data_IF_469495922629
#
_entry.id   IF_469495922629
#
_cell.length_a   1.000
_cell.length_b   1.000
_cell.length_c   1.000
_cell.angle_alpha   90.00
_cell.angle_beta   90.00
_cell.angle_gamma   90.00
#
_symmetry.space_group_name_H-M   'P 1'
#
loop_
_entity.id
_entity.type
_entity.pdbx_description
1 polymer ?
#
# COMPACT_ATOMS: atom_id res chain seq x y z
N UNK A 1 40.86 27.64 -23.95
CA UNK A 1 40.31 28.01 -22.90
C UNK A 1 39.76 26.78 -22.11
N UNK A 2 40.78 26.37 -21.11
CA UNK A 2 40.91 25.08 -20.27
C UNK A 2 39.38 25.32 -19.77
N UNK A 3 38.57 24.32 -19.78
CA UNK A 3 36.97 24.27 -18.87
C UNK A 3 38.05 23.62 -17.58
N UNK A 4 37.66 24.27 -16.82
CA UNK A 4 38.34 23.43 -15.52
C UNK A 4 37.31 22.54 -14.77
N UNK A 5 37.98 21.47 -14.43
CA UNK A 5 37.11 20.13 -13.83
C UNK A 5 35.86 20.98 -13.20
N UNK A 6 34.70 20.91 -12.85
CA UNK A 6 33.48 20.95 -12.09
C UNK A 6 33.74 20.22 -10.80
N UNK A 7 34.08 21.29 -9.72
CA UNK A 7 34.48 20.45 -8.28
C UNK A 7 33.14 19.26 -8.08
N UNK A 8 33.61 18.16 -7.80
CA UNK A 8 32.77 17.22 -7.84
C UNK A 8 32.06 17.51 -6.37
N UNK A 9 30.64 18.08 -6.76
CA UNK A 9 30.30 17.89 -5.44
C UNK A 9 30.31 16.47 -4.74
N UNK A 10 30.73 16.60 -3.29
CA UNK A 10 30.47 14.96 -2.39
C UNK A 10 29.76 14.72 -2.46
N UNK A 11 29.20 13.63 -3.72
CA UNK A 11 27.50 13.39 -3.71
C UNK A 11 27.45 12.53 -2.12
N UNK A 12 26.36 12.83 -1.14
CA UNK A 12 25.86 11.92 -0.40
C UNK A 12 25.13 11.12 -0.65
N UNK A 13 25.30 9.93 0.06
CA UNK A 13 24.41 8.73 -0.04
C UNK A 13 22.92 9.15 0.82
N UNK A 14 21.80 8.25 0.32
CA UNK A 14 20.70 8.82 0.69
C UNK A 14 20.16 7.04 1.47
N UNK A 15 19.20 7.40 2.15
CA UNK A 15 18.23 6.76 3.03
C UNK A 15 17.04 7.47 2.89
N UNK A 16 16.01 6.18 1.95
CA UNK A 16 14.88 6.68 2.51
C UNK A 16 14.10 5.97 3.25
N UNK A 17 13.47 6.59 4.49
CA UNK A 17 13.14 5.35 5.29
C UNK A 17 11.68 5.47 5.28
N UNK A 18 10.82 4.24 5.20
CA UNK A 18 9.03 4.42 5.12
C UNK A 18 8.66 3.85 6.17
N UNK A 19 8.50 4.03 7.01
CA UNK A 19 7.43 3.57 8.47
C UNK A 19 5.97 3.41 7.39
N UNK A 20 5.41 2.63 6.99
CA UNK A 20 4.17 2.60 6.01
C UNK A 20 3.15 2.30 6.70
N UNK A 21 2.18 3.55 6.99
CA UNK A 21 0.99 3.71 7.57
C UNK A 21 1.36 4.73 8.78
N UNK A 22 1.84 4.98 9.39
CA UNK A 22 2.71 6.03 10.48
C UNK A 22 2.21 7.09 10.23
N UNK A 23 1.41 6.98 11.60
CA UNK A 23 0.52 8.57 11.92
C UNK A 23 1.67 9.43 12.50
N UNK A 24 1.09 10.77 12.02
CA UNK A 24 2.14 12.33 12.63
C UNK A 24 2.07 11.99 14.08
N UNK A 25 0.85 12.09 14.88
CA UNK A 25 0.70 12.21 16.11
C UNK A 25 0.77 10.88 16.76
N UNK A 26 1.29 9.45 16.13
CA UNK A 26 1.88 8.91 16.83
C UNK A 26 2.98 8.81 17.33
N UNK A 27 4.07 9.79 16.69
CA UNK A 27 5.72 9.75 17.12
C UNK A 27 5.57 10.55 18.15
N UNK A 28 5.76 9.81 19.09
CA UNK A 28 6.05 10.99 20.52
C UNK A 28 7.38 10.33 20.85
N UNK A 29 7.89 10.60 21.92
CA UNK A 29 9.66 9.84 22.80
C UNK A 29 9.36 8.75 22.99
N UNK A 30 7.71 8.29 23.82
CA UNK A 30 7.73 6.88 24.45
C UNK A 30 7.63 5.74 23.18
N UNK A 31 6.46 6.03 22.22
CA UNK A 31 6.62 5.15 21.13
C UNK A 31 7.59 4.81 20.35
N UNK A 32 8.25 6.36 19.63
CA UNK A 32 9.42 6.37 18.67
C UNK A 32 10.31 7.30 19.29
N UNK A 33 11.25 7.12 19.85
CA UNK A 33 12.66 7.72 20.33
C UNK A 33 13.27 8.22 19.15
N UNK A 34 13.54 7.63 18.41
CA UNK A 34 14.66 7.98 17.07
C UNK A 34 14.16 8.79 15.95
N UNK A 35 12.44 8.44 15.82
CA UNK A 35 12.22 9.05 14.72
C UNK A 35 12.11 10.89 15.60
N UNK A 36 11.68 10.48 16.40
CA UNK A 36 12.07 12.04 16.97
C UNK A 36 12.98 12.37 17.27
N UNK A 37 14.00 12.07 17.38
CA UNK A 37 15.42 12.60 17.47
C UNK A 37 15.89 13.48 15.69
N UNK A 38 15.41 12.67 15.11
CA UNK A 38 15.48 12.82 13.60
C UNK A 38 14.41 14.34 13.60
N UNK A 39 13.79 13.89 14.04
CA UNK A 39 12.32 14.90 13.81
C UNK A 39 12.86 16.65 14.38
N UNK A 40 13.48 16.14 15.39
CA UNK A 40 13.95 17.38 16.28
C UNK A 40 15.34 18.52 16.22
N UNK A 41 16.12 17.22 15.51
CA UNK A 41 17.46 17.51 14.72
C UNK A 41 17.59 18.05 13.43
N UNK A 42 16.31 17.56 12.37
CA UNK A 42 16.63 17.84 11.33
C UNK A 42 15.60 18.65 10.38
N UNK A 43 15.28 18.84 9.41
CA UNK A 43 14.27 19.26 8.80
C UNK A 43 12.97 19.01 9.17
N UNK A 44 11.74 19.65 10.08
CA UNK A 44 10.45 18.82 10.23
C UNK A 44 9.57 19.23 9.18
N UNK A 45 8.82 18.76 7.92
CA UNK A 45 7.91 19.33 7.10
C UNK A 45 6.88 19.04 8.00
N UNK A 46 5.98 20.40 8.22
CA UNK A 46 4.74 20.60 9.47
C UNK A 46 3.56 20.36 8.37
N UNK A 47 3.57 20.26 7.21
CA UNK A 47 2.38 19.95 6.47
C UNK A 47 2.40 19.17 5.25
N UNK A 48 3.04 17.72 5.17
CA UNK A 48 3.06 16.75 4.28
C UNK A 48 1.80 16.03 4.09
N UNK A 49 1.72 15.51 2.47
CA UNK A 49 0.40 14.96 2.20
C UNK A 49 1.21 14.08 1.32
N UNK A 50 -0.10 12.97 1.53
CA UNK A 50 0.28 11.05 0.53
C UNK A 50 -0.68 11.67 -0.35
N UNK A 51 -0.31 11.07 -1.35
CA UNK A 51 -1.42 10.86 -2.59
C UNK A 51 -2.86 10.46 -2.71
N UNK A 52 -3.80 10.89 -2.57
CA UNK A 52 -4.97 10.39 -2.63
C UNK A 52 -5.61 9.67 -3.92
N UNK A 53 -5.99 8.59 -3.76
CA UNK A 53 -6.46 7.39 -2.64
C UNK A 53 -5.08 7.46 -2.39
N UNK A 54 -5.29 7.21 -0.03
CA UNK A 54 -4.44 6.88 0.53
C UNK A 54 -3.60 5.02 0.68
N UNK A 55 -3.31 5.23 -0.46
CA UNK A 55 -2.99 3.22 -0.47
C UNK A 55 -1.19 3.44 -0.62
N UNK A 56 -0.59 2.35 -0.17
CA UNK A 56 0.97 1.83 -0.47
C UNK A 56 1.47 1.86 -1.63
N UNK A 57 0.62 1.38 -2.52
CA UNK A 57 1.39 1.13 -4.05
C UNK A 57 1.11 2.45 -4.71
N UNK A 58 -0.12 3.27 -4.50
CA UNK A 58 -0.46 4.38 -5.26
C UNK A 58 0.63 5.48 -4.64
N UNK A 59 1.19 5.34 -3.53
CA UNK A 59 2.16 6.04 -2.52
C UNK A 59 3.37 5.82 -3.38
N UNK A 60 3.57 4.61 -2.94
CA UNK A 60 4.87 4.33 -3.94
C UNK A 60 5.14 4.60 -5.00
N UNK A 61 4.37 4.51 -5.93
CA UNK A 61 5.10 4.97 -7.31
C UNK A 61 5.24 6.27 -7.24
N UNK A 62 4.37 7.34 -6.58
CA UNK A 62 4.39 8.40 -6.37
C UNK A 62 6.07 9.04 -5.78
N UNK A 63 6.38 8.25 -4.45
CA UNK A 63 7.60 8.25 -3.98
C UNK A 63 8.69 7.94 -5.33
N UNK A 64 8.47 6.82 -5.86
CA UNK A 64 9.29 6.32 -6.66
C UNK A 64 9.69 7.01 -7.70
N UNK A 65 8.49 7.96 -8.45
CA UNK A 65 9.20 8.44 -9.75
C UNK A 65 8.59 9.97 -9.57
N UNK A 66 8.41 10.68 -8.87
CA UNK A 66 7.87 11.93 -8.24
C UNK A 66 6.64 12.72 -9.19
N UNK A 67 5.97 11.32 -9.70
CA UNK A 67 4.83 12.14 -10.19
C UNK A 67 3.81 11.24 -9.99
N UNK A 68 2.23 12.13 -10.11
CA UNK A 68 1.38 12.01 -9.60
C UNK A 68 0.37 10.69 -10.71
N UNK A 69 -0.42 10.10 -9.41
CA UNK A 69 -1.64 8.75 -10.27
C UNK A 69 -1.95 8.74 -11.72
N UNK A 70 -2.18 9.91 -11.96
CA UNK A 70 -2.79 10.47 -13.44
C UNK A 70 -1.85 9.93 -14.68
N UNK A 71 -0.42 10.08 -14.29
CA UNK A 71 0.40 9.55 -14.93
C UNK A 71 1.58 8.24 -14.66
N UNK A 72 1.06 8.23 -13.37
CA UNK A 72 1.66 6.34 -12.97
C UNK A 72 0.81 5.16 -13.16
N UNK A 73 -0.68 5.88 -12.99
CA UNK A 73 -1.31 4.43 -13.23
C UNK A 73 -1.49 3.29 -12.27
N UNK A 74 -0.75 3.58 -11.15
CA UNK A 74 -0.64 2.80 -9.73
C UNK A 74 -2.26 3.10 -8.97
N UNK A 75 -3.10 3.15 -9.48
CA UNK A 75 -4.25 4.40 -8.90
C UNK A 75 -4.68 4.30 -7.05
N UNK A 76 -3.87 2.70 -6.87
CA UNK A 76 -4.38 2.26 -5.69
C UNK A 76 -3.69 0.54 -5.60
N UNK A 77 -4.47 -0.13 -4.44
CA UNK A 77 -3.42 -1.20 -4.14
C UNK A 77 -4.22 -2.34 -4.89
N UNK A 78 -5.72 -2.05 -5.66
CA UNK A 78 -6.08 -2.69 -6.83
C UNK A 78 -7.01 -2.02 -7.18
N UNK A 79 -6.31 -2.21 -8.58
CA UNK A 79 -6.59 -1.74 -9.96
C UNK A 79 -7.48 -2.72 -11.15
N UNK A 80 -8.36 -1.70 -11.77
CA UNK A 80 -9.00 -2.69 -13.21
C UNK A 80 -7.72 -2.34 -14.26
N UNK A 81 -7.64 -3.63 -14.50
CA UNK A 81 -6.27 -3.74 -16.15
C UNK A 81 -6.90 -4.21 -17.38
N UNK A 82 -8.45 -4.35 -17.41
CA UNK A 82 -9.13 -4.23 -18.75
C UNK A 82 -8.83 -5.60 -19.55
N UNK A 83 -7.48 -6.58 -19.17
CA UNK A 83 -7.09 -7.82 -19.15
C UNK A 83 -7.02 -8.32 -17.89
N UNK A 84 -7.18 -10.00 -18.34
CA UNK A 84 -7.06 -10.88 -17.46
C UNK A 84 -5.53 -10.86 -16.77
N UNK A 85 -4.83 -11.23 -15.36
CA UNK A 85 -3.71 -11.16 -15.19
C UNK A 85 -3.08 -12.41 -14.77
N UNK A 86 -2.45 -13.51 -15.65
CA UNK A 86 -2.34 -14.18 -15.33
C UNK A 86 -1.67 -14.91 -13.59
N UNK A 87 -0.82 -14.33 -13.33
CA UNK A 87 -0.38 -14.04 -11.86
C UNK A 87 -1.08 -13.58 -10.67
N UNK A 88 -2.49 -13.46 -10.98
CA UNK A 88 -3.61 -12.87 -10.51
C UNK A 88 -4.79 -14.12 -10.81
N UNK A 89 -4.33 -14.99 -11.19
CA UNK A 89 -5.11 -16.19 -11.27
C UNK A 89 -6.03 -15.68 -12.36
N UNK A 90 -6.11 -15.01 -13.51
CA UNK A 90 -6.87 -14.19 -14.39
C UNK A 90 -7.93 -13.53 -14.21
N UNK A 91 -7.95 -12.68 -12.78
CA UNK A 91 -8.48 -11.49 -12.64
C UNK A 91 -8.17 -10.73 -13.07
N UNK A 92 -8.96 -9.75 -13.28
CA UNK A 92 -9.27 -8.14 -13.91
C UNK A 92 -9.12 -7.19 -13.62
N UNK A 93 -8.75 -7.30 -12.01
CA UNK A 93 -8.65 -6.33 -10.82
C UNK A 93 -7.73 -7.20 -9.61
N UNK A 94 -6.39 -7.02 -10.62
CA UNK A 94 -5.24 -7.52 -9.26
C UNK A 94 -4.69 -6.62 -8.10
N UNK A 95 -4.27 -7.43 -7.15
CA UNK A 95 -3.89 -6.62 -5.97
C UNK A 95 -2.50 -6.58 -6.19
N UNK A 96 -2.11 -5.42 -6.66
CA UNK A 96 -0.70 -5.07 -7.35
C UNK A 96 0.60 -4.86 -6.28
N UNK A 97 0.14 -4.80 -5.03
CA UNK A 97 1.02 -4.97 -4.26
C UNK A 97 1.87 -6.48 -4.11
N UNK A 98 1.97 -7.00 -5.29
CA UNK A 98 2.82 -8.44 -5.28
C UNK A 98 3.39 -8.16 -6.66
N UNK A 99 5.17 -9.02 -6.22
CA UNK A 99 6.03 -9.01 -7.26
C UNK A 99 5.86 -9.53 -8.59
N UNK A 100 5.20 -11.10 -8.66
CA UNK A 100 4.62 -11.40 -9.93
C UNK A 100 3.79 -11.06 -10.45
N UNK A 101 3.16 -10.07 -9.83
CA UNK A 101 1.73 -9.52 -10.59
C UNK A 101 2.01 -8.16 -11.51
N UNK A 102 3.08 -7.74 -10.34
CA UNK A 102 3.81 -6.09 -11.18
C UNK A 102 4.79 -6.75 -12.41
N UNK A 103 4.94 -7.45 -12.29
CA UNK A 103 5.66 -8.65 -13.96
C UNK A 103 5.02 -8.83 -14.79
N UNK A 104 3.95 -9.17 -14.28
CA UNK A 104 2.54 -9.47 -15.69
C UNK A 104 2.28 -7.88 -16.16
N UNK A 105 2.15 -7.02 -15.19
CA UNK A 105 1.57 -5.85 -15.80
C UNK A 105 2.74 -4.91 -16.68
N UNK A 106 3.86 -5.01 -16.33
CA UNK A 106 5.25 -4.51 -16.72
C UNK A 106 5.38 -5.28 -18.50
N UNK A 107 5.16 -6.63 -18.28
CA UNK A 107 5.25 -7.29 -19.40
C UNK A 107 4.05 -6.67 -20.36
N UNK A 108 2.85 -6.41 -20.02
CA UNK A 108 1.62 -6.34 -20.67
C UNK A 108 2.36 -5.24 -21.35
N UNK A 109 2.58 -4.21 -20.68
CA UNK A 109 2.86 -2.54 -20.79
C UNK A 109 4.49 -2.20 -21.81
N UNK A 110 4.65 -3.29 -22.31
CA UNK A 110 6.15 -3.59 -22.75
C UNK A 110 7.42 -2.92 -21.83
N UNK A 111 6.96 -3.92 -20.88
CA UNK A 111 8.25 -3.38 -19.90
C UNK A 111 8.10 -2.38 -18.64
N UNK A 112 7.53 -1.51 -18.72
CA UNK A 112 6.87 -0.57 -17.34
C UNK A 112 5.53 -0.17 -18.04
N UNK A 113 5.23 -0.41 -17.10
CA UNK A 113 3.22 0.42 -16.40
C UNK A 113 3.62 1.65 -16.02
N UNK A 114 4.57 1.90 -15.16
CA UNK A 114 4.28 3.27 -14.74
C UNK A 114 4.88 4.01 -15.88
N UNK A 115 5.24 3.99 -16.98
CA UNK A 115 6.38 5.01 -18.17
C UNK A 115 6.76 6.05 -17.08
N UNK A 116 7.24 5.71 -16.26
CA UNK A 116 8.69 7.01 -15.52
C UNK A 116 9.63 6.28 -15.48
N UNK A 117 10.62 6.94 -14.97
CA UNK A 117 11.88 6.69 -14.59
C UNK A 117 11.93 6.54 -13.07
N UNK A 118 12.24 5.23 -12.25
CA UNK A 118 12.42 5.76 -10.51
C UNK A 118 13.33 5.84 -10.08
N UNK A 119 13.65 6.29 -9.03
CA UNK A 119 14.24 7.30 -8.21
C UNK A 119 16.11 5.96 -8.17
N UNK A 120 15.32 4.61 -7.78
CA UNK A 120 16.61 3.52 -7.92
C UNK A 120 17.44 3.47 -9.49
N UNK A 121 16.43 3.67 -10.60
CA UNK A 121 17.09 3.78 -11.65
C UNK A 121 17.86 4.47 -12.24
N UNK A 122 16.67 5.97 -11.87
CA UNK A 122 18.03 6.94 -11.99
C UNK A 122 19.13 7.52 -11.39
N UNK A 123 19.09 6.89 -10.31
CA UNK A 123 20.19 6.65 -9.00
C UNK A 123 21.57 5.76 -10.36
N UNK A 124 21.00 4.29 -10.09
CA UNK A 124 21.52 3.91 -11.04
C UNK A 124 22.58 4.12 -12.79
N UNK A 125 21.84 4.45 -13.15
CA UNK A 125 22.20 5.36 -14.45
C UNK A 125 23.37 6.34 -13.84
N UNK A 126 23.07 6.69 -13.04
CA UNK A 126 24.54 7.93 -12.19
C UNK A 126 25.67 7.19 -11.66
N UNK A 127 25.86 5.96 -11.40
CA UNK A 127 26.58 4.76 -11.07
C UNK A 127 26.65 4.88 -9.59
N UNK A 128 25.29 5.40 -8.70
CA UNK A 128 25.46 5.14 -7.26
C UNK A 128 24.81 3.06 -7.10
N UNK A 129 25.24 2.90 -5.68
CA UNK A 129 24.69 1.59 -5.09
C UNK A 129 23.54 1.79 -4.88
N UNK A 130 22.28 0.84 -5.33
CA UNK A 130 21.22 0.95 -5.23
C UNK A 130 20.74 -0.64 -3.94
N UNK A 131 19.61 0.05 -3.34
CA UNK A 131 19.07 -1.62 -2.52
C UNK A 131 17.33 -0.79 -2.34
N UNK A 132 16.58 -1.85 -2.51
CA UNK A 132 15.23 -1.94 -1.79
C UNK A 132 14.43 -3.15 -1.04
N UNK A 133 14.65 -2.42 0.18
CA UNK A 133 14.52 -3.55 1.27
C UNK A 133 13.39 -3.39 1.99
N UNK A 134 12.33 -4.67 2.37
CA UNK A 134 11.29 -4.43 3.11
C UNK A 134 10.04 -4.65 3.02
N UNK A 135 8.94 -4.37 2.33
CA UNK A 135 7.75 -4.93 2.52
C UNK A 135 7.56 -4.98 1.06
N UNK A 136 7.18 -6.25 0.46
CA UNK A 136 6.74 -6.88 -0.72
C UNK A 136 5.63 -5.89 -1.37
N UNK A 137 6.23 -5.72 -2.48
CA UNK A 137 5.76 -4.79 -3.85
C UNK A 137 5.61 -3.00 -3.58
N UNK A 138 5.83 -2.46 -2.40
CA UNK A 138 6.38 -1.18 -2.60
C UNK A 138 7.98 -0.94 -2.61
N UNK A 139 8.24 -1.95 -2.11
CA UNK A 139 9.90 -1.78 -2.03
C UNK A 139 10.51 -2.46 -3.71
N UNK A 140 9.69 -3.50 -4.47
CA UNK A 140 10.27 -3.47 -5.60
C UNK A 140 9.85 -2.24 -6.71
N UNK A 141 8.67 -1.65 -6.15
CA UNK A 141 7.96 -0.39 -7.08
C UNK A 141 9.30 0.91 -7.07
N UNK A 142 10.18 1.19 -6.42
CA UNK A 142 11.52 1.49 -6.89
C UNK A 142 12.26 1.59 -7.87
N UNK A 143 12.28 0.00 -8.59
CA UNK A 143 13.00 -0.58 -9.22
C UNK A 143 12.68 -1.44 -9.91
N UNK A 144 11.16 -1.65 -10.38
CA UNK A 144 10.48 -2.67 -10.98
C UNK A 144 10.64 -3.25 -12.19
N UNK A 145 11.30 -2.85 -13.06
CA UNK A 145 11.65 -2.86 -14.39
C UNK A 145 13.02 -3.83 -13.87
N UNK A 146 13.40 -3.99 -12.99
CA UNK A 146 15.19 -4.46 -12.62
C UNK A 146 14.67 -6.04 -11.78
N UNK A 147 14.58 -6.74 -12.08
CA UNK A 147 14.12 -8.36 -11.97
C UNK A 147 15.10 -9.12 -11.99
N UNK A 148 16.67 -8.97 -11.84
CA UNK A 148 18.09 -10.12 -11.81
C UNK A 148 17.81 -9.88 -10.37
N UNK A 149 17.97 -8.98 -9.89
CA UNK A 149 18.71 -8.78 -8.56
C UNK A 149 20.38 -8.36 -8.84
N UNK A 150 20.84 -8.44 -10.08
CA UNK A 150 22.30 -7.88 -10.00
C UNK A 150 22.53 -6.46 -10.15
N UNK A 151 21.47 -5.11 -10.76
CA UNK A 151 21.85 -3.87 -10.45
C UNK A 151 21.44 -3.55 -9.22
N UNK A 152 20.45 -3.64 -8.87
CA UNK A 152 19.70 -3.18 -7.78
C UNK A 152 19.73 -4.41 -6.61
N UNK A 153 19.62 -4.37 -5.50
CA UNK A 153 19.89 -5.06 -4.18
C UNK A 153 17.82 -5.00 -3.95
N UNK A 154 16.98 -6.15 -4.03
CA UNK A 154 15.48 -6.27 -3.61
C UNK A 154 15.49 -7.18 -2.91
N UNK A 155 15.32 -7.07 -1.48
CA UNK A 155 15.36 -7.87 -0.35
C UNK A 155 13.55 -7.47 0.31
N UNK A 156 13.00 -8.06 -0.17
CA UNK A 156 11.26 -8.37 0.67
C UNK A 156 10.37 -10.11 1.59
N UNK A 157 9.74 -9.55 1.69
CA UNK A 157 8.74 -11.13 1.74
C UNK A 157 8.97 -12.27 1.06
N UNK A 158 8.92 -11.82 -0.32
CA UNK A 158 9.24 -13.00 -1.52
C UNK A 158 10.91 -13.47 -1.44
N UNK A 159 11.57 -12.78 -0.94
CA UNK A 159 12.92 -13.30 -0.98
C UNK A 159 13.23 -14.17 -0.60
N UNK A 160 14.02 -15.30 -1.98
CA UNK A 160 14.15 -16.68 -1.21
C UNK A 160 13.40 -17.64 -1.99
N UNK A 161 11.80 -17.27 -2.02
CA UNK A 161 10.93 -18.11 -2.92
C UNK A 161 11.26 -17.88 -4.57
N UNK A 162 10.67 -19.03 -5.22
CA UNK A 162 10.37 -19.13 -6.66
C UNK A 162 9.63 -17.42 -6.91
N UNK A 163 9.22 -16.68 -6.63
CA UNK A 163 7.97 -16.09 -6.58
C UNK A 163 9.12 -14.22 -6.77
N UNK A 164 9.68 -14.33 -5.75
CA UNK A 164 10.72 -13.18 -5.68
C UNK A 164 11.63 -12.87 -6.16
N UNK A 165 12.30 -11.34 -6.70
CA UNK A 165 13.48 -11.15 -7.20
C UNK A 165 14.67 -12.11 -6.90
N UNK A 166 15.62 -12.67 -7.76
CA UNK A 166 16.44 -13.74 -7.14
C UNK A 166 17.72 -12.63 -6.93
N UNK A 167 18.64 -13.68 -5.33
CA UNK A 167 19.48 -12.88 -5.04
C UNK A 167 20.68 -12.89 -6.27
N UNK A 168 21.44 -11.63 -6.33
CA UNK A 168 22.74 -12.21 -7.24
C UNK A 168 23.89 -13.34 -6.11
N UNK A 169 24.78 -13.30 -6.74
CA UNK A 169 25.78 -14.27 -5.93
C UNK A 169 26.80 -13.60 -4.45
N UNK A 170 27.06 -12.32 -5.06
CA UNK A 170 27.36 -11.48 -4.38
C UNK A 170 26.53 -11.45 -2.70
N UNK A 171 25.03 -11.30 -3.30
CA UNK A 171 24.37 -10.87 -1.76
C UNK A 171 24.49 -12.46 -1.41
N UNK A 172 24.05 -13.29 -2.09
CA UNK A 172 23.95 -14.70 -1.15
C UNK A 172 24.80 -15.21 -0.20
N UNK A 173 26.46 -14.93 -0.98
CA UNK A 173 27.56 -15.28 -0.27
C UNK A 173 27.88 -14.12 1.12
N UNK A 174 27.41 -13.14 0.75
CA UNK A 174 27.42 -11.82 1.97
C UNK A 174 26.11 -12.37 3.18
N UNK A 175 24.96 -12.51 2.91
CA UNK A 175 24.38 -12.98 3.84
C UNK A 175 24.44 -14.57 4.77
N UNK A 176 25.07 -15.30 3.68
CA UNK A 176 25.97 -16.64 4.39
C UNK A 176 26.94 -16.06 5.64
N UNK A 177 27.56 -15.23 4.76
CA UNK A 177 28.95 -14.50 5.83
C UNK A 177 28.44 -13.88 7.00
N UNK A 178 27.22 -13.38 7.19
CA UNK A 178 26.68 -12.89 8.20
C UNK A 178 25.56 -13.48 8.96
N UNK A 179 25.56 -14.84 9.03
CA UNK A 179 24.98 -15.82 9.31
C UNK A 179 23.31 -15.66 9.46
N UNK A 180 23.00 -14.88 7.90
CA UNK A 180 21.53 -14.48 7.91
C UNK A 180 21.21 -15.35 6.58
N UNK A 181 20.02 -15.90 6.61
CA UNK A 181 19.19 -16.60 5.92
C UNK A 181 18.80 -16.11 4.58
N UNK A 182 18.83 -17.29 3.54
CA UNK A 182 18.54 -16.96 2.02
C UNK A 182 16.97 -16.58 1.96
N UNK A 183 16.58 -16.81 3.00
CA UNK A 183 14.82 -17.17 3.07
C UNK A 183 14.16 -15.94 3.92
N UNK A 184 13.99 -14.72 3.35
CA UNK A 184 12.99 -13.68 4.42
C UNK A 184 12.05 -14.40 5.09
N UNK A 185 12.10 -14.63 6.91
CA UNK A 185 11.46 -15.23 7.70
C UNK A 185 10.09 -14.63 7.18
N UNK A 186 8.54 -15.17 7.56
CA UNK A 186 7.18 -14.66 7.22
C UNK A 186 6.78 -14.18 8.80
N UNK A 187 5.94 -13.44 8.67
CA UNK A 187 5.29 -12.88 9.99
C UNK A 187 4.85 -13.70 10.97
N UNK A 188 4.29 -15.16 10.34
CA UNK A 188 3.85 -16.44 11.36
C UNK A 188 5.18 -16.34 12.33
N UNK A 189 6.75 -16.24 11.84
CA UNK A 189 7.81 -16.66 12.79
C UNK A 189 7.63 -15.92 14.07
N UNK A 190 7.52 -14.65 13.56
CA UNK A 190 7.17 -13.84 15.04
C UNK A 190 6.09 -14.82 16.39
N UNK A 191 6.59 -15.34 17.16
CA UNK A 191 5.69 -15.75 18.79
C UNK A 191 4.57 -14.95 18.96
N UNK A 192 3.43 -15.39 18.43
CA UNK A 192 2.03 -15.09 18.34
C UNK A 192 1.48 -14.93 16.60
N UNK A 193 2.29 -15.16 15.77
CA UNK A 193 1.39 -14.75 14.59
C UNK A 193 1.13 -13.29 14.27
N UNK A 194 1.93 -12.84 13.71
CA UNK A 194 1.43 -11.84 13.26
C UNK A 194 0.88 -11.62 12.25
N UNK A 195 0.73 -12.29 11.16
CA UNK A 195 -0.28 -12.69 10.23
C UNK A 195 -1.53 -12.76 10.55
N UNK A 196 -1.96 -12.94 11.55
CA UNK A 196 -3.63 -13.30 11.82
C UNK A 196 -3.87 -12.51 11.73
N UNK A 197 -4.96 -12.38 11.15
CA UNK A 197 -6.33 -11.36 10.99
C UNK A 197 -7.37 -11.51 11.86
N UNK A 198 -7.77 -12.72 12.38
CA UNK A 198 -9.04 -13.25 13.30
C UNK A 198 -9.90 -12.96 12.00
N UNK A 199 -11.21 -13.18 12.42
CA UNK A 199 -12.62 -13.03 12.08
C UNK A 199 -13.68 -12.24 12.98
N UNK A 200 -14.76 -12.20 12.50
CA UNK A 200 -16.10 -11.73 13.32
C UNK A 200 -16.17 -12.72 15.00
N UNK A 201 -15.57 -13.77 14.74
CA UNK A 201 -15.90 -14.93 15.82
C UNK A 201 -14.53 -14.78 16.84
N UNK A 202 -13.40 -14.20 16.58
CA UNK A 202 -12.08 -14.09 16.72
C UNK A 202 -11.13 -13.08 16.21
N UNK A 203 -10.52 -12.59 17.52
CA UNK A 203 -9.59 -11.11 17.62
C UNK A 203 -8.18 -11.66 16.70
N UNK A 204 -7.56 -10.82 15.93
CA UNK A 204 -6.19 -10.93 15.45
C UNK A 204 -5.61 -11.08 15.74
N UNK A 205 -4.02 -10.45 15.15
CA UNK A 205 -2.99 -10.35 16.43
C UNK A 205 -2.71 -10.19 17.11
N UNK A 206 -1.81 -9.97 18.37
CA UNK A 206 -1.29 -9.33 19.43
C UNK A 206 -0.20 -8.73 19.62
N UNK A 207 0.95 -8.93 18.63
CA UNK A 207 2.06 -9.00 18.34
C UNK A 207 2.79 -8.08 17.03
N UNK A 208 3.72 -7.30 17.21
CA UNK A 208 4.46 -6.31 16.45
C UNK A 208 5.09 -7.55 15.34
N UNK A 209 5.41 -7.47 14.23
CA UNK A 209 6.32 -7.96 13.16
C UNK A 209 7.50 -8.41 13.45
N UNK A 210 7.95 -8.26 14.48
CA UNK A 210 9.36 -8.11 15.08
C UNK A 210 10.54 -9.19 14.79
N UNK A 211 9.82 -10.30 14.16
CA UNK A 211 10.82 -11.56 13.76
C UNK A 211 11.34 -10.75 11.87
N UNK A 212 10.49 -11.17 11.20
CA UNK A 212 10.63 -10.30 10.04
C UNK A 212 11.04 -9.06 9.76
N UNK A 213 10.71 -8.01 10.35
CA UNK A 213 11.64 -7.01 10.29
C UNK A 213 12.88 -6.38 11.02
N UNK A 214 13.36 -7.53 11.70
CA UNK A 214 14.88 -7.35 12.17
C UNK A 214 15.24 -7.96 11.04
N UNK A 215 14.69 -8.92 10.57
CA UNK A 215 15.92 -9.96 9.34
C UNK A 215 16.17 -8.54 8.63
N UNK A 216 15.00 -8.16 8.16
CA UNK A 216 14.91 -6.94 6.97
C UNK A 216 16.02 -5.61 7.68
N UNK A 217 16.33 -5.52 8.76
CA UNK A 217 16.99 -4.35 9.12
C UNK A 217 18.43 -5.29 9.34
N UNK A 218 18.24 -6.14 9.94
CA UNK A 218 20.14 -6.87 10.13
C UNK A 218 20.50 -7.25 8.67
N UNK A 219 19.85 -7.50 7.25
CA UNK A 219 20.03 -7.34 5.86
C UNK A 219 20.54 -5.97 5.95
N UNK A 220 20.15 -4.85 5.52
CA UNK A 220 20.57 -3.54 5.52
C UNK A 220 21.81 -3.47 6.67
N UNK A 221 21.46 -3.96 7.48
CA UNK A 221 22.55 -3.06 8.68
C UNK A 221 24.11 -4.08 8.41
N UNK A 222 23.99 -4.94 8.61
CA UNK A 222 25.13 -6.21 8.19
C UNK A 222 25.34 -6.48 7.03
N UNK A 223 24.56 -6.31 5.74
CA UNK A 223 25.41 -7.17 4.61
C UNK A 223 25.29 -5.72 3.44
N UNK A 224 23.84 -5.29 3.33
CA UNK A 224 23.72 -4.30 2.36
C UNK A 224 24.81 -3.13 2.71
N UNK A 225 24.95 -2.31 3.98
CA UNK A 225 25.40 -1.17 4.25
C UNK A 225 27.27 -1.54 4.03
N UNK A 226 27.76 -2.12 4.72
CA UNK A 226 29.03 -2.82 4.92
C UNK A 226 29.16 -3.04 3.37
N UNK A 227 28.36 -3.82 2.47
CA UNK A 227 28.95 -4.04 1.36
C UNK A 227 29.18 -2.64 0.14
N UNK A 228 28.44 -1.64 0.00
CA UNK A 228 28.21 -0.65 -0.11
C UNK A 228 29.24 0.33 0.18
N UNK A 229 29.43 0.16 1.40
CA UNK A 229 31.05 0.85 2.17
C UNK A 229 32.25 0.08 1.33
N UNK A 230 32.45 -0.35 1.17
CA UNK A 230 33.78 -1.68 -0.06
C UNK A 230 33.46 -1.02 -1.18
N UNK A 231 32.63 -1.05 -2.03
CA UNK A 231 32.00 -0.17 -3.40
C UNK A 231 32.68 0.99 -3.34
N UNK A 232 32.76 1.48 -2.31
CA UNK A 232 33.37 2.79 -2.30
C UNK A 232 32.69 4.10 -3.47
N UNK A 233 31.20 3.72 -3.65
CA UNK A 233 30.63 4.43 -4.58
C UNK A 233 29.38 4.95 -3.38
N UNK A 234 28.79 6.51 -4.01
CA UNK A 234 27.45 6.85 -3.20
C UNK A 234 26.28 5.78 -3.39
N UNK A 235 25.62 6.09 -2.46
CA UNK A 235 24.09 5.03 -2.73
C UNK A 235 23.03 5.53 -2.32
N UNK A 236 21.99 4.72 -2.77
CA UNK A 236 20.48 5.30 -2.54
C UNK A 236 20.15 3.49 -1.97
N UNK A 237 19.43 3.87 -0.72
CA UNK A 237 18.67 2.91 0.00
C UNK A 237 17.61 2.96 0.16
N UNK A 238 16.25 2.32 -0.07
CA UNK A 238 15.24 2.38 0.31
C UNK A 238 14.55 1.40 1.35
N UNK A 239 14.38 1.69 2.43
CA UNK A 239 13.94 0.57 3.52
C UNK A 239 12.60 1.35 4.02
N UNK A 240 11.36 -0.28 3.34
CA UNK A 240 10.09 0.16 4.01
C UNK A 240 9.80 -0.57 4.86
N UNK A 241 9.74 -0.23 5.95
CA UNK A 241 9.27 -0.68 7.07
C UNK A 241 7.62 -1.44 6.51
N UNK A 242 7.44 -2.37 6.81
CA UNK A 242 5.88 -2.68 6.89
C UNK A 242 5.07 -3.03 8.18
N UNK A 243 5.61 -3.02 9.41
CA UNK A 243 5.25 -1.81 10.69
C UNK A 243 4.97 -0.66 10.29
N UNK A 244 4.07 0.57 10.95
CA UNK A 244 3.37 -0.31 11.54
C UNK A 244 2.25 -0.83 11.19
N UNK A 245 1.94 -0.60 9.67
CA UNK A 245 0.58 -0.99 8.51
C UNK A 245 0.36 -2.35 9.01
N UNK A 246 1.08 -3.43 8.79
CA UNK A 246 0.79 -5.06 8.86
C UNK A 246 0.14 -4.99 9.94
N UNK A 247 1.00 -4.80 11.46
CA UNK A 247 0.06 -5.00 12.69
C UNK A 247 -0.90 -4.04 12.67
N UNK A 248 -1.08 -2.78 12.30
CA UNK A 248 -2.70 -2.49 12.12
C UNK A 248 -3.65 -2.80 11.66
N UNK A 249 -3.22 -3.31 10.04
CA UNK A 249 -4.45 -4.05 10.00
C UNK A 249 -4.96 -5.20 10.62
N UNK A 250 -4.05 -5.79 11.23
CA UNK A 250 -4.69 -6.91 11.99
C UNK A 250 -4.99 -7.44 13.39
N UNK A 251 -4.74 -6.08 13.82
CA UNK A 251 -4.44 -5.88 15.39
C UNK A 251 -5.81 -6.55 15.89
N UNK A 252 -5.71 -7.13 17.38
CA UNK A 252 -6.63 -7.76 18.00
C UNK A 252 -7.41 -7.20 19.20
N UNK A 253 -6.81 -5.72 19.29
CA UNK A 253 -6.65 -4.99 20.95
C UNK A 253 -8.23 -4.60 20.51
N UNK A 254 -9.20 -4.55 19.74
CA UNK A 254 -10.17 -4.00 20.06
C UNK A 254 -11.35 -4.66 18.82
N UNK A 255 -11.31 -6.28 18.94
CA UNK A 255 -12.51 -6.97 18.63
C UNK A 255 -13.41 -6.56 18.49
N UNK A 256 -14.18 -5.90 17.23
CA UNK A 256 -15.14 -5.39 17.19
C UNK A 256 -16.05 -4.11 17.92
N UNK A 257 -15.13 -3.55 18.00
CA UNK A 257 -14.91 -2.52 18.73
C UNK A 257 -14.21 -1.50 18.27
N UNK A 258 -14.62 -0.12 18.26
CA UNK A 258 -13.78 1.23 17.33
C UNK A 258 -12.69 1.20 18.46
N UNK A 259 -12.75 0.91 19.89
CA UNK A 259 -11.76 1.75 20.93
C UNK A 259 -11.28 0.24 21.47
N UNK A 260 -9.84 0.57 21.80
CA UNK A 260 -9.03 1.47 21.42
C UNK A 260 -8.78 1.64 20.01
N UNK A 261 -8.78 0.25 19.04
CA UNK A 261 -8.98 0.67 17.70
C UNK A 261 -6.83 0.54 17.41
N UNK A 262 -6.72 1.34 16.42
CA UNK A 262 -5.02 1.66 16.07
C UNK A 262 -4.26 2.33 17.16
N UNK A 263 -5.18 2.48 18.18
CA UNK A 263 -4.04 3.30 19.25
C UNK A 263 -4.02 2.15 20.48
N UNK A 264 -4.42 1.14 20.43
CA UNK A 264 -4.34 0.06 21.27
C UNK A 264 -2.70 -0.75 21.14
N UNK A 265 -2.26 -1.48 22.56
CA UNK A 265 -0.93 -1.64 22.67
C UNK A 265 -0.52 -2.61 21.54
N UNK A 266 -0.90 -3.19 20.90
CA UNK A 266 -0.43 -3.80 19.57
C UNK A 266 0.03 -2.70 18.58
N UNK A 267 -0.77 -2.14 18.27
CA UNK A 267 -0.05 -1.30 17.28
C UNK A 267 0.86 -0.08 17.57
N UNK A 268 0.98 0.33 19.03
CA UNK A 268 2.28 1.03 19.61
C UNK A 268 3.16 -0.07 19.54
N UNK A 269 2.97 -1.38 19.68
CA UNK A 269 4.44 -2.14 19.53
C UNK A 269 4.54 -1.86 18.33
N UNK A 270 4.26 -1.86 17.12
CA UNK A 270 4.31 -2.01 15.75
C UNK A 270 4.87 -0.88 15.82
N UNK A 271 4.76 0.02 16.04
CA UNK A 271 5.05 1.77 16.18
C UNK A 271 6.96 1.93 16.60
N UNK A 272 6.73 0.87 17.62
CA UNK A 272 8.22 1.09 18.30
C UNK A 272 8.93 0.12 17.71
N UNK A 273 8.97 -0.76 16.65
CA UNK A 273 9.45 -1.93 16.03
C UNK A 273 9.82 -1.42 15.00
N UNK A 274 9.16 -0.09 14.35
CA UNK A 274 9.48 0.56 13.06
C UNK A 274 10.61 1.69 13.60
N UNK A 275 10.81 2.20 14.81
CA UNK A 275 11.41 3.13 15.73
C UNK A 275 13.10 2.38 15.54
N UNK A 276 12.35 1.17 16.19
CA UNK A 276 14.08 0.16 16.38
C UNK A 276 15.06 -0.13 15.51
N UNK A 277 13.80 -0.46 14.24
CA UNK A 277 14.62 -0.49 12.99
C UNK A 277 15.28 0.62 12.46
N UNK A 278 14.92 1.91 12.46
CA UNK A 278 15.42 3.04 12.38
C UNK A 278 16.58 3.10 13.31
N UNK A 279 17.02 3.05 14.24
CA UNK A 279 17.80 2.83 14.85
C UNK A 279 18.81 2.04 15.31
N UNK A 280 18.50 0.56 14.07
CA UNK A 280 19.56 -0.32 13.77
C UNK A 280 20.46 0.02 12.73
N UNK A 281 19.89 1.06 11.24
CA UNK A 281 20.42 1.18 10.91
C UNK A 281 21.22 2.90 10.81
N UNK A 282 20.95 3.39 12.13
CA UNK A 282 21.81 4.63 12.07
C UNK A 282 22.77 4.05 13.04
N UNK A 283 23.02 3.22 13.73
CA UNK A 283 24.00 2.17 14.70
C UNK A 283 25.31 1.59 13.50
N UNK A 284 24.50 1.39 12.41
CA UNK A 284 25.17 0.86 11.41
C UNK A 284 26.12 1.76 10.80
N UNK A 285 25.47 2.96 10.56
CA UNK A 285 26.07 4.16 9.53
C UNK A 285 26.88 4.67 10.45
N UNK A 286 26.63 4.79 11.79
CA UNK A 286 27.72 5.65 12.77
C UNK A 286 28.75 4.68 12.78
N UNK A 287 29.04 3.19 12.91
CA UNK A 287 29.77 1.88 12.84
C UNK A 287 31.06 2.28 11.56
N UNK A 288 30.18 2.27 10.56
CA UNK A 288 30.89 2.41 9.28
C UNK A 288 31.12 3.58 9.03
N UNK A 289 31.38 4.90 9.80
CA UNK A 289 31.88 6.23 9.65
C UNK A 289 30.92 6.94 8.06
N UNK A 290 29.66 6.29 8.22
CA UNK A 290 28.87 6.81 6.65
C UNK A 290 28.16 8.10 7.56
N UNK A 291 27.65 8.19 8.60
CA UNK A 291 26.61 9.06 9.05
C UNK A 291 26.65 10.38 8.40
N UNK A 292 27.93 11.41 8.74
CA UNK A 292 28.46 12.31 8.19
C UNK A 292 27.79 12.73 6.76
N UNK A 293 28.38 11.62 5.78
CA UNK A 293 27.86 11.36 4.32
C UNK A 293 26.99 11.09 3.57
N UNK A 294 25.70 10.30 4.82
CA UNK A 294 24.24 10.00 4.61
C UNK A 294 23.23 10.75 4.75
N UNK A 295 22.33 11.13 4.07
CA UNK A 295 21.17 12.24 4.86
C UNK A 295 20.21 10.79 4.49
N UNK A 296 19.33 11.09 5.46
CA UNK A 296 17.93 10.18 5.81
C UNK A 296 16.92 11.26 5.78
N UNK A 297 15.84 10.82 4.76
CA UNK A 297 14.69 10.92 4.63
C UNK A 297 13.62 10.18 5.18
N UNK A 298 12.38 10.96 6.14
CA UNK A 298 11.89 9.93 6.70
C UNK A 298 10.37 10.38 6.38
N UNK A 299 9.81 9.88 5.84
CA UNK A 299 8.40 9.70 4.99
C UNK A 299 7.18 8.61 5.13
N UNK A 300 5.96 8.45 5.81
CA UNK A 300 5.48 7.80 5.60
C UNK A 300 4.58 7.94 4.49
N UNK A 301 4.07 6.43 3.87
CA UNK A 301 3.02 7.09 2.77
C UNK A 301 1.75 6.90 3.02
N UNK A 302 1.43 6.70 3.66
CA UNK A 302 -0.01 6.93 4.20
C UNK A 302 -0.37 7.05 6.13
N UNK A 303 -1.56 7.61 6.19
CA UNK A 303 -2.37 7.55 7.80
C UNK A 303 -2.78 5.99 7.95
N UNK A 304 -3.11 6.24 9.27
CA UNK A 304 -4.45 4.94 9.32
C UNK A 304 -5.51 5.36 9.81
N UNK A 305 -6.73 4.87 9.96
CA UNK A 305 -7.98 4.68 11.28
C UNK A 305 -8.49 3.60 11.09
N UNK A 306 -9.00 3.71 12.73
CA UNK A 306 -9.95 2.26 12.78
C UNK A 306 -11.29 1.76 11.89
N UNK A 307 -11.39 0.48 12.13
CA UNK A 307 -12.66 0.52 10.71
C UNK A 307 -13.45 0.26 11.62
N UNK A 308 -14.60 0.95 11.08
CA UNK A 308 -16.20 0.99 10.99
C UNK A 308 -16.64 0.05 10.16
N UNK A 309 -18.04 -0.58 10.58
CA UNK A 309 -18.60 -1.47 9.15
C UNK A 309 -19.71 -1.36 9.63
N UNK A 310 -20.42 0.21 10.27
CA UNK A 310 -21.61 0.71 10.45
C UNK A 310 -22.19 1.62 9.43
N UNK A 311 -23.35 0.99 8.73
CA UNK A 311 -24.12 2.04 7.92
C UNK A 311 -25.54 1.14 8.10
N UNK A 312 -26.84 2.74 8.12
CA UNK A 312 -28.23 2.75 8.30
C UNK A 312 -28.89 2.83 6.94
N UNK A 313 -28.04 3.25 5.83
CA UNK A 313 -27.92 3.17 4.44
C UNK A 313 -28.20 2.29 3.34
N UNK A 314 -26.99 1.69 3.63
CA UNK A 314 -26.05 0.57 3.17
C UNK A 314 -27.41 -0.60 2.93
N UNK A 315 -28.42 -1.00 1.45
CA UNK A 315 -28.40 -2.52 1.25
C UNK A 315 -28.00 -3.66 1.72
N UNK A 316 -26.57 -3.58 1.95
CA UNK A 316 -25.69 -4.62 1.93
C UNK A 316 -25.55 -4.71 3.79
N UNK A 317 -25.75 -3.67 3.67
CA UNK A 317 -26.05 -3.80 5.66
C UNK A 317 -26.85 -4.46 6.15
N UNK A 318 -28.21 -3.99 5.41
CA UNK A 318 -29.53 -4.52 5.66
C UNK A 318 -29.70 -6.03 5.51
N UNK A 319 -28.32 -6.99 4.88
CA UNK A 319 -29.02 -8.55 4.47
C UNK A 319 -28.23 -9.10 5.08
N UNK A 320 -28.58 -10.41 5.53
CA UNK A 320 -28.05 -11.25 6.42
C UNK A 320 -27.07 -12.32 5.80
N UNK A 321 -26.05 -12.81 6.22
CA UNK A 321 -25.11 -12.86 5.98
C UNK A 321 -25.07 -14.58 6.99
N UNK A 322 -23.88 -15.33 6.44
CA UNK A 322 -23.57 -16.42 7.72
C UNK A 322 -22.33 -15.91 8.37
N UNK A 323 -21.84 -14.77 7.85
CA UNK A 323 -20.21 -14.97 8.27
C UNK A 323 -19.94 -12.96 8.51
N UNK A 324 -20.86 -12.49 8.69
CA UNK A 324 -21.06 -11.46 8.87
C UNK A 324 -21.99 -10.68 10.03
N UNK A 325 -22.13 -10.27 11.09
CA UNK A 325 -22.89 -10.08 11.61
C UNK A 325 -23.95 -9.19 11.33
N UNK A 326 -25.34 -9.23 11.64
CA UNK A 326 -26.43 -8.16 11.24
C UNK A 326 -26.03 -6.56 11.23
N UNK A 327 -26.40 -5.70 10.64
CA UNK A 327 -26.02 -4.69 10.40
C UNK A 327 -24.97 -4.14 10.34
N UNK A 328 -23.67 -4.95 10.23
CA UNK A 328 -22.53 -4.72 9.45
C UNK A 328 -22.19 -4.41 7.69
N UNK A 329 -21.46 -3.97 7.31
CA UNK A 329 -21.10 -4.03 5.74
C UNK A 329 -20.04 -4.86 5.67
N UNK A 330 -20.94 -6.11 5.03
CA UNK A 330 -19.94 -7.27 4.31
C UNK A 330 -18.77 -6.33 3.65
N UNK A 331 -17.82 -7.56 3.25
CA UNK A 331 -16.81 -7.08 2.14
C UNK A 331 -17.47 -7.21 0.47
N UNK A 332 -17.24 -5.97 -0.28
CA UNK A 332 -17.74 -5.86 -1.31
C UNK A 332 -19.12 -5.34 -1.31
N UNK A 333 -18.94 -4.52 0.32
CA UNK A 333 -20.40 -3.59 -0.20
C UNK A 333 -21.16 -2.72 -0.90
N UNK A 334 -19.71 -1.74 -1.40
CA UNK A 334 -20.02 -0.86 -2.47
C UNK A 334 -20.40 -1.54 -3.77
N UNK A 335 -20.14 -2.74 -3.78
CA UNK A 335 -20.33 -3.38 -5.13
C UNK A 335 -21.69 -4.69 -5.06
N UNK A 336 -21.92 -4.67 -4.09
CA UNK A 336 -23.84 -4.77 -3.52
C UNK A 336 -24.42 -3.62 -3.86
N UNK A 337 -24.30 -3.12 -3.78
CA UNK A 337 -25.27 -1.91 -3.33
C UNK A 337 -25.55 -0.87 -5.02
N UNK A 338 -24.49 -0.77 -5.71
CA UNK A 338 -24.28 -0.62 -6.85
C UNK A 338 -25.03 -1.50 -7.70
N UNK A 339 -24.84 -3.01 -7.75
CA UNK A 339 -25.96 -3.95 -8.36
C UNK A 339 -26.73 -3.60 -8.37
N UNK A 340 -26.93 -3.54 -6.64
CA UNK A 340 -28.86 -3.50 -6.65
C UNK A 340 -29.59 -2.07 -7.25
N UNK A 341 -28.61 -1.27 -7.27
CA UNK A 341 -29.22 0.03 -7.33
C UNK A 341 -29.40 0.14 -9.19
N UNK A 342 -28.47 -0.40 -10.21
CA UNK A 342 -28.08 -0.64 -11.47
C UNK A 342 -29.42 -2.10 -12.04
N UNK A 343 -30.13 -2.69 -10.65
CA UNK A 343 -30.42 -4.03 -11.21
C UNK A 343 -30.27 -4.46 -11.65
N UNK A 344 -28.43 -5.10 -12.05
CA UNK A 344 -27.70 -5.87 -12.76
C UNK A 344 -27.05 -7.25 -11.77
N UNK A 345 -26.67 -8.22 -12.26
CA UNK A 345 -26.11 -9.35 -11.84
C UNK A 345 -24.74 -9.09 -11.37
N UNK A 346 -24.13 -9.23 -10.14
CA UNK A 346 -23.03 -9.02 -9.53
C UNK A 346 -22.11 -10.49 -9.69
N UNK A 347 -20.86 -10.41 -9.89
CA UNK A 347 -19.66 -11.51 -9.91
C UNK A 347 -18.26 -11.40 -8.99
N UNK A 348 -17.75 -12.21 -8.69
CA UNK A 348 -16.68 -12.36 -7.78
C UNK A 348 -15.58 -12.66 -8.51
N UNK A 349 -14.72 -11.29 -9.44
CA UNK A 349 -13.64 -11.79 -9.87
C UNK A 349 -12.31 -12.03 -9.17
N UNK A 350 -12.06 -12.54 -8.10
CA UNK A 350 -11.27 -13.14 -7.25
C UNK A 350 -11.75 -14.74 -7.14
N UNK A 351 -12.96 -14.84 -7.62
CA UNK A 351 -13.61 -16.18 -7.34
C UNK A 351 -14.11 -16.83 -8.87
N UNK A 352 -13.26 -16.78 -9.68
CA UNK A 352 -13.45 -17.04 -11.60
C UNK A 352 -14.87 -16.83 -11.32
N UNK A 353 -14.74 -15.30 -11.51
CA UNK A 353 -16.67 -14.34 -12.02
C UNK A 353 -17.29 -15.49 -11.68
N UNK A 354 -17.54 -16.07 -10.43
CA UNK A 354 -19.06 -16.74 -10.09
C UNK A 354 -19.74 -15.20 -9.41
N UNK A 355 -21.17 -16.17 -9.82
CA UNK A 355 -22.44 -14.84 -9.66
C UNK A 355 -22.01 -15.04 -7.81
N UNK A 356 -22.54 -13.54 -7.42
CA UNK A 356 -22.53 -12.94 -5.89
C UNK A 356 -24.28 -13.46 -6.26
N UNK A 357 -24.24 -14.23 -5.15
CA UNK A 357 -25.75 -14.85 -4.77
C UNK A 357 -26.21 -14.17 -3.86
N UNK A 358 -27.97 -13.82 -3.37
CA UNK A 358 -28.39 -12.95 -1.94
C UNK A 358 -27.81 -13.80 -0.50
N UNK A 359 -27.55 -12.92 0.03
CA UNK A 359 -26.71 -13.30 1.23
C UNK A 359 -25.01 -13.41 1.44
N UNK A 360 -24.68 -13.37 -0.02
CA UNK A 360 -23.64 -13.80 -0.10
C UNK A 360 -22.52 -12.03 -0.65
N UNK A 361 -21.22 -12.36 -0.50
CA UNK A 361 -20.33 -11.33 -0.66
C UNK A 361 -19.04 -11.74 -1.63
N UNK A 362 -18.47 -10.98 -2.32
CA UNK A 362 -17.41 -11.18 -2.82
C UNK A 362 -16.21 -11.51 -1.94
N UNK A 363 -15.46 -12.42 -2.02
CA UNK A 363 -14.06 -12.82 -1.09
C UNK A 363 -13.19 -11.37 -0.93
N UNK A 364 -12.62 -10.79 -1.73
CA UNK A 364 -11.88 -10.02 -1.53
C UNK A 364 -12.68 -8.01 -1.84
N UNK A 365 -13.70 -8.22 -1.90
CA UNK A 365 -14.39 -7.00 -1.60
C UNK A 365 -14.63 -6.42 -3.51
N UNK A 366 -14.25 -7.13 -4.30
CA UNK A 366 -13.99 -6.66 -6.08
C UNK A 366 -15.67 -7.19 -6.51
N UNK A 367 -15.69 -6.26 -7.39
CA UNK A 367 -16.87 -7.23 -8.11
C UNK A 367 -16.95 -6.35 -10.09
N UNK A 368 -17.93 -7.28 -10.55
CA UNK A 368 -17.80 -7.27 -12.03
C UNK A 368 -19.49 -7.07 -11.96
N UNK A 369 -20.05 -6.30 -12.46
CA UNK A 369 -21.27 -5.78 -12.60
C UNK A 369 -21.80 -5.80 -13.84
N UNK A 370 -23.21 -6.58 -14.21
CA UNK A 370 -23.31 -6.49 -15.62
C UNK A 370 -23.95 -7.55 -16.11
N UNK A 371 -24.69 -8.00 -17.11
CA UNK A 371 -25.05 -9.31 -17.91
C UNK A 371 -24.38 -10.84 -18.26
N UNK A 372 -22.98 -9.97 -18.02
CA UNK A 372 -21.84 -10.80 -18.82
C UNK A 372 -20.79 -10.54 -17.91
N UNK A 373 -20.01 -10.89 -17.30
CA UNK A 373 -18.51 -11.10 -16.49
C UNK A 373 -17.11 -10.96 -17.39
N UNK A 374 -17.33 -11.10 -18.85
CA UNK A 374 -16.46 -11.28 -19.29
C UNK A 374 -16.56 -9.48 -20.05
N UNK A 375 -17.53 -8.74 -19.70
CA UNK A 375 -17.94 -7.70 -20.80
C UNK A 375 -18.33 -6.76 -19.81
N UNK A 376 -18.32 -6.91 -18.27
CA UNK A 376 -18.57 -5.86 -17.38
C UNK A 376 -19.38 -4.79 -17.73
N UNK A 377 -20.22 -4.13 -17.34
CA UNK A 377 -21.00 -2.87 -17.30
C UNK A 377 -20.32 -2.31 -16.35
N UNK A 378 -19.49 -2.40 -15.13
CA UNK A 378 -19.18 -1.36 -13.92
C UNK A 378 -18.22 -2.46 -13.47
N UNK A 379 -16.99 -2.43 -13.04
CA UNK A 379 -16.26 -2.86 -11.83
C UNK A 379 -15.95 -1.89 -11.17
N UNK A 380 -15.91 -3.05 -9.93
CA UNK A 380 -15.76 -1.91 -8.16
C UNK A 380 -13.99 -2.71 -8.01
N UNK A 381 -12.82 -2.05 -8.07
CA UNK A 381 -11.64 -2.64 -7.31
C UNK A 381 -11.88 -1.55 -5.81
N UNK A 382 -12.34 -2.69 -5.15
CA UNK A 382 -12.54 -2.63 -3.36
C UNK A 382 -10.29 -2.46 -3.13
N UNK A 383 -10.70 -1.19 -2.16
CA UNK A 383 -9.17 -1.17 -1.40
C UNK A 383 -9.08 -0.50 -0.03
N UNK A 384 -9.91 -0.35 0.34
CA UNK A 384 -10.22 -0.18 2.08
C UNK A 384 -10.61 1.22 2.20
N UNK A 385 -10.35 2.26 2.37
CA UNK A 385 -10.78 3.83 2.75
C UNK A 385 -11.47 3.95 1.48
N UNK A 386 -11.48 3.56 0.85
CA UNK A 386 -11.99 4.17 -0.59
C UNK A 386 -11.76 2.80 -1.53
N UNK A 387 -12.65 3.36 -2.62
CA UNK A 387 -12.93 2.64 -4.02
C UNK A 387 -12.60 3.23 -5.24
N UNK A 388 -12.12 2.00 -6.12
CA UNK A 388 -12.53 2.36 -7.63
C UNK A 388 -13.54 1.88 -8.41
N UNK A 389 -14.19 2.82 -8.98
CA UNK A 389 -15.07 2.43 -9.61
C UNK A 389 -15.15 2.82 -11.48
N UNK A 390 -14.73 1.62 -12.62
CA UNK A 390 -14.83 2.09 -13.93
C UNK A 390 -16.32 1.68 -14.68
N UNK A 391 -16.19 2.74 -15.38
CA UNK A 391 -17.12 2.25 -16.57
C UNK A 391 -16.44 2.47 -17.81
N UNK A 392 -16.70 0.72 -18.35
CA UNK A 392 -15.47 0.31 -19.55
C UNK A 392 -15.95 1.04 -20.51
N UNK A 393 -17.20 1.50 -20.79
CA UNK A 393 -17.64 1.93 -21.37
C UNK A 393 -18.00 3.72 -22.05
N UNK A 394 -17.71 4.26 -21.01
CA UNK A 394 -18.04 5.27 -20.45
C UNK A 394 -19.19 6.20 -20.53
N UNK A 395 -20.27 5.40 -20.56
CA UNK A 395 -21.74 5.56 -20.07
C UNK A 395 -22.11 6.75 -19.29
N UNK A 396 -22.40 7.90 -19.63
CA UNK A 396 -22.62 9.26 -18.82
C UNK A 396 -23.84 8.56 -17.54
N UNK A 397 -24.80 8.30 -18.31
CA UNK A 397 -26.10 7.84 -17.84
C UNK A 397 -26.00 6.84 -17.00
N UNK A 398 -25.31 5.77 -16.84
CA UNK A 398 -24.94 4.70 -16.21
C UNK A 398 -24.19 5.37 -14.63
N UNK A 399 -23.16 5.85 -15.29
CA UNK A 399 -22.38 7.09 -14.80
C UNK A 399 -23.37 7.81 -13.45
N UNK A 400 -24.09 8.22 -14.05
CA UNK A 400 -25.01 9.26 -13.05
C UNK A 400 -26.11 8.33 -12.31
N UNK A 401 -26.59 7.27 -12.59
CA UNK A 401 -27.35 6.07 -11.73
C UNK A 401 -26.41 5.86 -10.19
N UNK A 402 -25.08 5.63 -10.99
CA UNK A 402 -24.48 4.85 -9.69
C UNK A 402 -23.84 6.37 -8.48
N UNK A 403 -24.06 7.55 -9.56
CA UNK A 403 -23.75 8.69 -8.13
C UNK A 403 -24.95 9.16 -7.47
N UNK A 404 -26.03 9.04 -7.87
CA UNK A 404 -27.58 8.92 -7.18
C UNK A 404 -27.85 8.10 -6.28
N UNK A 405 -27.14 6.80 -6.43
CA UNK A 405 -26.95 5.82 -5.69
C UNK A 405 -25.79 5.80 -4.57
N UNK A 406 -24.63 6.75 -4.80
CA UNK A 406 -23.48 6.68 -3.49
C UNK A 406 -23.74 7.75 -3.21
N UNK A 407 -24.31 9.43 -3.31
CA UNK A 407 -24.83 10.49 -2.68
C UNK A 407 -25.90 9.78 -1.57
N UNK A 408 -26.82 8.55 -1.88
CA UNK A 408 -27.53 8.42 -0.63
C UNK A 408 -26.95 7.59 0.80
N UNK A 409 -26.07 7.39 0.02
CA UNK A 409 -25.15 6.46 1.43
C UNK A 409 -24.35 7.49 2.42
N UNK A 410 -24.77 6.85 3.45
CA UNK A 410 -24.57 7.43 4.67
C UNK A 410 -22.64 7.19 4.85
N UNK A 411 -22.27 6.18 4.15
CA UNK A 411 -20.95 5.72 4.26
C UNK A 411 -19.96 6.49 3.22
N UNK A 412 -20.56 7.19 2.11
CA UNK A 412 -20.09 8.40 1.19
C UNK A 412 -19.30 10.07 1.90
N UNK A 413 -18.22 10.01 1.80
CA UNK A 413 -17.71 11.49 1.97
C UNK A 413 -17.53 12.40 0.59
N UNK A 414 -17.08 11.84 -0.25
CA UNK A 414 -16.56 12.29 -1.39
C UNK A 414 -16.86 11.55 -2.53
N UNK A 415 -17.67 12.06 -3.53
CA UNK A 415 -17.03 11.48 -5.25
C UNK A 415 -16.32 12.36 -6.23
N UNK A 416 -15.07 11.79 -6.77
CA UNK A 416 -14.35 12.15 -7.71
C UNK A 416 -14.93 11.40 -8.88
N UNK A 417 -14.67 12.14 -10.06
CA UNK A 417 -15.26 11.56 -11.29
C UNK A 417 -14.38 12.12 -12.32
N UNK A 418 -14.26 10.76 -13.40
CA UNK A 418 -13.88 11.81 -14.67
C UNK A 418 -14.29 12.50 -15.49
N UNK A 419 -13.92 13.43 -16.12
CA UNK A 419 -14.13 15.06 -16.65
C UNK A 419 -14.16 14.06 -18.09
N UNK A 420 -14.25 13.43 -18.71
CA UNK A 420 -14.06 12.89 -19.67
C UNK A 420 -15.67 12.22 -19.46
N UNK A 421 -15.94 11.91 -18.93
CA UNK A 421 -17.79 11.12 -18.77
C UNK A 421 -19.00 12.55 -18.98
N UNK A 422 -18.21 13.60 -17.99
CA UNK A 422 -19.19 14.52 -17.76
C UNK A 422 -18.82 14.95 -16.39
N UNK A 423 -19.68 16.05 -16.16
CA UNK A 423 -19.95 16.98 -14.73
C UNK A 423 -21.15 16.19 -14.07
N UNK A 424 -21.13 16.29 -12.73
CA UNK A 424 -22.41 15.62 -12.13
C UNK A 424 -22.66 16.51 -10.76
N UNK A 425 -23.81 16.68 -10.30
CA UNK A 425 -23.91 17.26 -9.04
C UNK A 425 -23.24 16.86 -7.70
N UNK A 426 -22.64 17.41 -6.82
CA UNK A 426 -22.43 16.45 -5.66
C UNK A 426 -20.60 15.83 -5.98
N UNK A 427 -20.68 16.25 -6.93
CA UNK A 427 -18.78 15.35 -7.31
C UNK A 427 -17.60 16.83 -7.54
N UNK A 428 -16.80 16.11 -7.40
CA UNK A 428 -15.21 16.68 -7.74
C UNK A 428 -14.97 16.09 -8.88
N UNK A 429 -14.11 16.48 -9.60
CA UNK A 429 -13.30 16.44 -10.47
C UNK A 429 -11.96 15.22 -10.25
N UNK A 430 -11.51 14.44 -10.78
CA UNK A 430 -10.53 13.29 -10.83
C UNK A 430 -9.22 14.25 -10.78
N UNK A 431 -9.45 15.18 -11.61
CA UNK A 431 -8.03 16.22 -11.92
C UNK A 431 -8.31 16.87 -10.67
N UNK A 432 -8.85 17.68 -9.67
CA UNK A 432 -8.83 17.81 -7.69
C UNK A 432 -7.62 16.99 -7.25
N UNK A 433 -7.60 15.52 -7.63
CA UNK A 433 -7.08 14.61 -6.91
C UNK A 433 -5.36 13.99 -7.93
N UNK A 434 -5.13 14.75 -9.07
CA UNK A 434 -4.10 14.49 -9.47
C UNK A 434 -4.06 12.88 -10.03
N UNK A 435 -5.32 12.80 -10.81
CA UNK A 435 -5.60 11.10 -11.07
C UNK A 435 -6.10 11.43 -12.65
N UNK A 436 -6.14 12.97 -13.16
CA UNK A 436 -5.73 12.44 -14.73
C UNK A 436 -4.54 13.02 -15.53
N UNK A 437 -4.48 11.81 -16.31
CA UNK A 437 -2.97 11.86 -16.81
C UNK A 437 -2.85 11.18 -17.64
N UNK A 438 -1.26 10.62 -18.76
CA UNK A 438 -1.19 9.90 -19.57
C UNK A 438 -1.12 8.05 -19.15
N UNK A 439 -1.33 8.27 -17.86
CA UNK A 439 -1.11 6.59 -17.64
C UNK A 439 -1.69 5.54 -18.34
N UNK A 440 -1.02 4.70 -18.61
CA UNK A 440 -1.33 3.61 -19.45
C UNK A 440 -2.09 2.80 -18.88
N UNK A 441 -2.36 2.30 -17.83
CA UNK A 441 -3.59 1.60 -17.00
C UNK A 441 -4.87 2.29 -17.29
N UNK A 442 -6.15 1.84 -16.82
CA UNK A 442 -7.50 2.18 -17.06
C UNK A 442 -7.48 3.18 -16.24
N UNK A 443 -8.31 4.42 -16.67
CA UNK A 443 -8.70 5.17 -15.58
C UNK A 443 -9.74 5.21 -14.91
N UNK A 444 -9.61 5.11 -13.47
CA UNK A 444 -11.11 5.17 -12.91
C UNK A 444 -12.73 6.17 -13.04
N UNK A 445 -13.32 5.43 -13.21
CA UNK A 445 -14.87 6.37 -13.81
C UNK A 445 -15.01 7.61 -12.57
N UNK A 446 -15.59 6.50 -11.35
CA UNK A 446 -15.45 7.42 -10.06
C UNK A 446 -14.34 6.74 -8.98
N UNK A 447 -13.76 7.08 -8.26
CA UNK A 447 -13.33 7.72 -6.99
C UNK A 447 -14.47 7.67 -5.97
N UNK A 448 -14.41 6.70 -4.88
CA UNK A 448 -15.30 7.17 -3.62
C UNK A 448 -14.42 7.00 -2.14
N UNK A 449 -14.59 8.28 -1.69
CA UNK A 449 -13.91 8.64 -0.92
C UNK A 449 -15.03 7.91 0.46
N UNK A 450 -14.85 7.11 1.20
CA UNK A 450 -15.80 6.61 2.48
C UNK A 450 -15.56 7.93 3.99
N UNK A 451 -16.54 7.85 4.90
CA UNK A 451 -16.61 8.30 5.71
C UNK A 451 -15.81 7.89 6.97
N UNK A 452 -15.37 9.23 6.88
CA UNK A 452 -14.19 8.80 8.41
C UNK A 452 -14.68 10.07 9.46
N UNK A 453 -14.76 10.02 10.75
CA UNK A 453 -15.12 10.81 11.89
C UNK A 453 -14.38 10.63 13.00
N UNK A 454 -14.44 11.20 14.21
CA UNK A 454 -13.87 11.04 15.24
C UNK A 454 -13.98 10.82 16.34
N UNK A 455 -13.02 9.67 17.22
CA UNK A 455 -13.57 8.82 18.05
C UNK A 455 -13.06 9.77 19.47
N UNK A 456 -13.28 9.33 20.45
CA UNK A 456 -13.48 10.05 21.87
C UNK A 456 -12.31 9.49 22.57
N UNK A 457 -11.08 9.16 21.95
CA UNK A 457 -9.74 8.89 22.41
C UNK A 457 -8.71 9.83 21.77
N UNK A 458 -9.63 11.35 21.19
CA UNK A 458 -8.63 12.81 21.09
C UNK A 458 -8.16 12.35 19.56
N UNK A 459 -8.15 11.44 19.10
CA UNK A 459 -7.13 11.53 17.36
C UNK A 459 -8.57 11.12 16.77
N UNK A 460 -8.64 11.84 15.97
CA UNK A 460 -9.38 11.03 14.39
C UNK A 460 -9.22 9.70 14.32
N UNK A 461 -9.60 9.18 14.46
CA UNK A 461 -10.12 7.83 13.30
C UNK A 461 -10.46 6.78 13.21
N UNK A 462 -11.94 6.45 13.60
CA UNK A 462 -12.91 5.52 12.87
C UNK A 462 -12.90 5.96 11.20
N UNK A 463 -12.86 5.43 10.18
CA UNK A 463 -13.52 5.10 9.03
C UNK A 463 -13.82 3.95 8.32
N UNK A 464 -15.66 3.69 7.63
CA UNK A 464 -15.36 2.71 6.73
C UNK A 464 -14.81 2.63 5.90
N UNK A 465 -14.85 1.16 6.03
CA UNK A 465 -13.86 0.54 4.95
C UNK A 465 -14.27 -0.43 4.02
N UNK A 466 -14.11 -0.88 2.89
CA UNK A 466 -14.65 -1.56 2.01
C UNK A 466 -13.19 -2.72 2.20
N UNK A 467 -13.26 -3.67 3.22
CA UNK A 467 -12.27 -4.62 3.39
C UNK A 467 -12.50 -5.92 3.95
N UNK A 468 -12.55 -7.04 3.67
CA UNK A 468 -12.66 -8.58 4.50
C UNK A 468 -11.93 -8.52 6.07
N UNK A 469 -11.17 -7.53 6.65
CA UNK A 469 -10.97 -7.05 7.68
C UNK A 469 -12.41 -6.67 8.34
N UNK A 470 -12.60 -6.54 9.57
CA UNK A 470 -13.57 -6.41 10.67
C UNK A 470 -13.37 -4.82 11.41
N UNK A 471 -14.75 -4.69 11.80
CA UNK A 471 -15.02 -3.56 12.50
C UNK A 471 -13.66 -3.68 14.15
N UNK A 472 -12.91 -2.55 14.08
CA UNK A 472 -11.75 -2.42 15.46
C UNK A 472 -10.78 -2.43 15.16
N UNK A 473 -10.37 -3.42 14.17
CA UNK A 473 -9.16 -3.39 13.62
C UNK A 473 -8.89 -2.08 12.41
N UNK A 474 -7.72 -2.10 11.54
CA UNK A 474 -6.99 -1.05 11.22
C UNK A 474 -6.94 -0.70 9.47
N UNK A 475 -7.33 0.13 9.12
CA UNK A 475 -7.65 0.13 7.27
C UNK A 475 -6.95 2.31 6.94
N UNK A 476 -6.59 2.01 6.16
CA UNK A 476 -6.47 3.00 5.28
C UNK A 476 -7.03 3.75 3.83
N UNK A 477 -7.06 4.80 2.83
CA UNK A 477 -7.53 4.79 1.89
C UNK A 477 -8.00 6.42 1.58
#
# INVERSE_FOLDING_TARGET
>A
MQIAPAIAQNQHNLILFVPDGLRPLSVTPEAAPTLVAIRDKGVNFSNPHALFPTFTMANASGMATGHFLGDTGAFSNTIYTAYPVPTAGGSVTPFIENDPILGDIDAHFSGNFVDEDTILFAARRQGFSTAAIGKLGPTLMFDHTERTGEATVTIDDSTGSKQGIPLSQEMQDALKAAGLPLVAPSRKDTPGDNSNAGNFEKPGTLVANVVQQKYFADVAAKVVLPMFKRRNKPFVLVFWSRDPDGTQHNQGDSHLKVLPGINGPTSLASIKNADDNLADLRRALDALGLTATTDIVVAADHGFSTISKESKTSPAAQASYTDVPTGLLPPGFLAIDIAKALALPLYDPDDKNKVVEAGKHSSRGNGLIGSDPEKPAVVVAANGGSNLIYVPDKDAGRTAKIIDALLAQDYVSGLFVDGDIGTFAGTLPLSSINMQGKARTPRPAIVVNFRSYATDCGQPAASVADTALQQGQGMHG
#
